data_IF_867181454118
#
_entry.id   IF_867181454118
#
_cell.length_a   1.000
_cell.length_b   1.000
_cell.length_c   1.000
_cell.angle_alpha   90.00
_cell.angle_beta   90.00
_cell.angle_gamma   90.00
#
_symmetry.space_group_name_H-M   'P 1'
#
loop_
_entity.id
_entity.type
_entity.pdbx_description
1 polymer ?
#
# COMPACT_ATOMS: atom_id res chain seq x y z
N UNK A 1 -20.08 40.49 3.89
CA UNK A 1 -19.79 38.82 3.73
C UNK A 1 -18.48 39.03 2.54
N UNK A 2 -18.01 39.24 2.67
CA UNK A 2 -16.30 38.80 1.35
C UNK A 2 -16.53 37.47 1.60
N UNK A 3 -17.01 36.81 0.55
CA UNK A 3 -17.02 35.05 0.40
C UNK A 3 -15.47 34.91 0.03
N UNK A 4 -14.61 34.39 0.80
CA UNK A 4 -12.95 33.26 0.89
C UNK A 4 -13.35 33.45 -0.69
N UNK A 5 -12.40 34.34 -1.11
CA UNK A 5 -11.74 34.45 -2.43
C UNK A 5 -10.92 32.95 -2.32
N UNK A 6 -11.47 31.84 -3.21
CA UNK A 6 -11.29 30.73 -3.34
C UNK A 6 -9.50 30.81 -3.43
N UNK A 7 -9.02 29.58 -3.16
CA UNK A 7 -7.61 29.52 -3.42
C UNK A 7 -7.43 29.13 -4.65
N UNK A 8 -6.69 29.91 -5.62
CA UNK A 8 -6.45 29.59 -7.08
C UNK A 8 -5.26 28.68 -6.85
N UNK A 9 -6.13 27.65 -6.88
CA UNK A 9 -5.11 26.50 -7.15
C UNK A 9 -4.48 26.51 -8.53
N UNK A 10 -3.41 26.61 -8.41
CA UNK A 10 -3.04 26.87 -9.65
C UNK A 10 -2.86 25.42 -10.87
N UNK A 11 -3.33 25.09 -11.69
CA UNK A 11 -3.27 23.98 -12.72
C UNK A 11 -2.09 23.02 -12.41
N UNK A 12 -0.67 24.18 -12.20
CA UNK A 12 0.82 23.07 -12.08
C UNK A 12 0.43 22.15 -11.19
N UNK A 13 0.35 23.00 -9.69
CA UNK A 13 0.25 22.13 -8.37
C UNK A 13 -1.05 20.85 -8.64
N UNK A 14 -2.27 21.52 -9.39
CA UNK A 14 -3.22 20.66 -9.02
C UNK A 14 -2.88 19.01 -9.81
N UNK A 15 -1.91 19.09 -11.17
CA UNK A 15 -1.30 18.33 -12.56
C UNK A 15 -0.43 17.26 -11.50
N UNK A 16 0.17 18.45 -10.87
CA UNK A 16 1.24 17.68 -10.06
C UNK A 16 0.72 16.55 -8.98
N UNK A 17 -0.22 16.79 -8.04
CA UNK A 17 -0.89 15.35 -7.34
C UNK A 17 -2.21 14.60 -7.88
N UNK A 18 -2.12 14.80 -9.17
CA UNK A 18 -3.00 13.65 -9.35
C UNK A 18 -2.94 12.70 -10.59
N UNK A 19 -2.69 11.50 -10.09
CA UNK A 19 -2.20 10.24 -10.69
C UNK A 19 -2.05 10.34 -12.01
N UNK A 20 -0.74 9.98 -12.74
CA UNK A 20 -0.29 10.13 -14.12
C UNK A 20 -1.53 9.06 -14.55
N UNK A 21 -2.26 9.85 -15.73
CA UNK A 21 -3.23 8.90 -16.54
C UNK A 21 -3.15 8.98 -18.33
N UNK A 22 -3.29 8.17 -19.22
CA UNK A 22 -2.84 7.73 -20.16
C UNK A 22 -4.48 7.18 -20.70
N UNK A 23 -4.80 7.80 -21.92
CA UNK A 23 -6.21 7.56 -22.37
C UNK A 23 -7.35 7.41 -21.05
N UNK A 24 -7.03 7.91 -20.17
CA UNK A 24 -8.28 8.24 -19.49
C UNK A 24 -8.23 7.07 -18.06
N UNK A 25 -7.39 5.90 -18.47
CA UNK A 25 -6.90 4.74 -17.19
C UNK A 25 -5.45 5.53 -16.63
N UNK A 26 -5.54 5.16 -15.27
CA UNK A 26 -3.94 4.85 -14.29
C UNK A 26 -2.77 4.54 -14.98
N UNK A 27 -1.76 4.97 -15.06
CA UNK A 27 -0.67 4.08 -15.46
C UNK A 27 -0.48 2.59 -14.81
N UNK A 28 -0.73 2.34 -13.36
CA UNK A 28 -0.97 1.23 -13.26
C UNK A 28 -1.74 0.37 -13.91
N UNK A 29 -2.81 0.70 -13.96
CA UNK A 29 -4.40 -0.14 -15.07
C UNK A 29 -3.53 -0.13 -16.32
N UNK A 30 -2.85 1.01 -16.88
CA UNK A 30 -2.20 0.07 -17.93
C UNK A 30 -1.24 -0.66 -18.68
N UNK A 31 -0.52 -0.63 -17.15
CA UNK A 31 0.49 -1.69 -17.21
C UNK A 31 0.44 -3.11 -16.96
N UNK A 32 -1.13 -3.05 -16.24
CA UNK A 32 -1.82 -4.14 -15.93
C UNK A 32 -2.32 -4.88 -17.21
N UNK A 33 -3.31 -3.82 -17.89
CA UNK A 33 -3.93 -4.01 -19.38
C UNK A 33 -2.96 -5.02 -20.39
N UNK A 34 -1.60 -4.30 -20.28
CA UNK A 34 -0.48 -4.59 -21.34
C UNK A 34 0.11 -6.07 -20.42
N UNK A 35 -0.01 -6.38 -19.21
CA UNK A 35 1.03 -7.31 -19.20
C UNK A 35 -0.31 -8.66 -19.24
N UNK A 36 -1.57 -8.39 -19.01
CA UNK A 36 -2.56 -9.74 -19.13
C UNK A 36 -2.80 -9.59 -20.61
N UNK A 37 -2.92 -8.89 -21.80
CA UNK A 37 -3.12 -8.62 -23.28
C UNK A 37 -1.84 -9.95 -23.44
N UNK A 38 -0.92 -9.38 -23.00
CA UNK A 38 0.75 -9.94 -24.14
C UNK A 38 0.90 -11.11 -23.04
N UNK A 39 0.41 -11.40 -21.88
CA UNK A 39 0.55 -13.23 -21.77
C UNK A 39 -0.40 -13.91 -22.63
N UNK A 40 -1.63 -13.51 -22.45
CA UNK A 40 -2.78 -14.43 -22.82
C UNK A 40 -2.25 -14.29 -24.76
N UNK A 41 -2.02 -13.56 -25.49
CA UNK A 41 -1.19 -13.75 -26.31
C UNK A 41 -0.12 -14.63 -27.14
N UNK A 42 0.53 -14.45 -26.10
CA UNK A 42 1.16 -15.51 -25.82
C UNK A 42 1.53 -16.58 -25.55
N UNK A 43 0.25 -17.16 -24.84
CA UNK A 43 -0.52 -18.56 -24.44
C UNK A 43 -0.81 -19.14 -25.61
N UNK A 44 -1.91 -18.48 -26.13
CA UNK A 44 -2.66 -18.60 -26.80
C UNK A 44 -2.29 -18.77 -28.60
N UNK A 45 -1.30 -18.02 -28.62
CA UNK A 45 -0.28 -17.73 -30.20
C UNK A 45 -1.69 -16.85 -31.07
N UNK A 46 -2.70 -16.65 -30.92
CA UNK A 46 -3.89 -16.41 -31.42
C UNK A 46 -3.78 -14.63 -31.52
N UNK A 47 -3.50 -14.14 -32.55
CA UNK A 47 -3.61 -12.57 -32.82
C UNK A 47 -5.45 -12.04 -32.28
N UNK A 48 -6.04 -12.83 -31.95
CA UNK A 48 -7.50 -12.61 -31.68
C UNK A 48 -7.46 -11.78 -30.14
N UNK A 49 -6.34 -12.16 -29.60
CA UNK A 49 -6.28 -11.97 -28.00
C UNK A 49 -5.99 -10.56 -27.87
N UNK A 50 -5.33 -9.45 -29.13
CA UNK A 50 -4.93 -8.34 -29.57
C UNK A 50 -6.74 -7.50 -29.02
N UNK A 51 -7.53 -8.26 -29.66
CA UNK A 51 -8.76 -7.53 -29.88
C UNK A 51 -9.49 -7.49 -28.49
N UNK A 52 -9.33 -8.10 -27.65
CA UNK A 52 -9.35 -8.63 -26.37
C UNK A 52 -9.11 -7.20 -25.31
N UNK A 53 -7.99 -6.48 -25.92
CA UNK A 53 -7.63 -5.29 -25.47
C UNK A 53 -8.46 -4.23 -24.59
N UNK A 54 -9.25 -4.15 -26.02
CA UNK A 54 -11.03 -2.85 -25.89
C UNK A 54 -10.99 -3.42 -24.25
N UNK A 55 -12.35 -4.37 -24.95
CA UNK A 55 -13.02 -5.05 -23.56
C UNK A 55 -12.27 -4.96 -22.10
N UNK A 56 -10.99 -5.52 -21.60
CA UNK A 56 -10.23 -5.12 -20.81
C UNK A 56 -10.44 -3.62 -20.49
N UNK A 57 -9.96 -2.81 -21.15
CA UNK A 57 -9.06 -1.32 -20.90
C UNK A 57 -10.65 -0.90 -20.88
N UNK A 58 -11.70 -1.26 -21.36
CA UNK A 58 -13.21 -0.74 -20.98
C UNK A 58 -13.36 -0.75 -19.75
N UNK A 59 -13.22 -2.23 -18.86
CA UNK A 59 -14.01 -2.07 -18.02
C UNK A 59 -12.50 -1.59 -16.73
N UNK A 60 -11.09 -1.56 -17.12
CA UNK A 60 -10.29 -0.62 -16.74
C UNK A 60 -10.42 0.76 -16.35
N UNK A 61 -11.12 1.22 -17.78
CA UNK A 61 -11.83 2.61 -17.50
C UNK A 61 -13.00 3.15 -16.82
N UNK A 62 -13.66 1.97 -16.73
CA UNK A 62 -14.63 2.48 -15.79
C UNK A 62 -14.71 2.64 -14.18
N UNK A 63 -13.60 1.29 -13.88
CA UNK A 63 -12.72 1.45 -12.44
C UNK A 63 -12.50 3.07 -12.28
N UNK A 64 -11.46 3.23 -12.82
CA UNK A 64 -10.96 4.57 -12.99
C UNK A 64 -11.68 6.22 -13.22
N UNK A 65 -12.57 6.16 -13.23
CA UNK A 65 -13.99 6.38 -13.34
C UNK A 65 -14.59 6.89 -11.71
N UNK A 66 -14.62 5.73 -11.28
CA UNK A 66 -14.94 5.92 -10.01
C UNK A 66 -13.91 6.02 -9.20
N UNK A 67 -12.58 5.60 -9.03
CA UNK A 67 -11.13 5.82 -7.76
C UNK A 67 -10.58 5.33 -8.86
N UNK A 68 -9.57 6.96 -9.21
CA UNK A 68 -8.75 7.01 -9.73
C UNK A 68 -7.09 5.73 -9.40
N UNK A 69 -7.45 6.36 -8.18
CA UNK A 69 -5.84 5.14 -7.18
C UNK A 69 -6.10 3.86 -6.63
N UNK A 70 -7.64 3.25 -7.14
CA UNK A 70 -7.63 2.14 -7.13
C UNK A 70 -6.44 0.90 -6.96
N UNK A 71 -6.19 0.96 -8.17
CA UNK A 71 -5.18 0.13 -8.87
C UNK A 71 -3.57 0.40 -8.25
N UNK A 72 -3.39 1.63 -7.72
CA UNK A 72 -2.06 1.90 -6.95
C UNK A 72 -2.49 1.49 -5.41
N UNK A 73 -3.62 1.70 -5.04
CA UNK A 73 -4.05 1.21 -3.58
C UNK A 73 -3.72 -0.41 -3.38
N UNK A 74 -4.20 -0.98 -4.98
CA UNK A 74 -4.36 -2.79 -5.01
C UNK A 74 -3.46 -2.80 -4.72
N UNK A 75 -2.28 -2.41 -5.83
CA UNK A 75 -0.72 -3.05 -5.73
C UNK A 75 0.31 -2.55 -4.48
N UNK A 76 -0.08 -1.71 -3.83
CA UNK A 76 0.34 -1.22 -2.42
C UNK A 76 0.21 -2.15 -1.66
N UNK A 77 -1.09 -2.39 -1.41
CA UNK A 77 -2.53 -3.31 -0.56
C UNK A 77 -1.20 -4.84 -0.67
N UNK A 78 -1.37 -5.08 -1.95
CA UNK A 78 -0.37 -6.06 -2.55
C UNK A 78 0.48 -6.57 -1.76
N UNK A 79 1.47 -5.64 -2.25
CA UNK A 79 2.92 -5.36 -1.73
C UNK A 79 3.11 -5.57 0.07
N UNK A 80 2.06 -4.79 0.52
CA UNK A 80 2.18 -5.23 2.07
C UNK A 80 1.82 -6.07 2.74
N UNK A 81 0.57 -6.49 2.48
CA UNK A 81 -0.34 -7.10 3.44
C UNK A 81 0.21 -8.99 2.72
N UNK A 82 0.34 -9.15 0.98
CA UNK A 82 0.40 -10.23 0.94
C UNK A 82 2.12 -11.24 1.65
N UNK A 83 3.19 -10.63 1.80
CA UNK A 83 4.85 -10.81 2.62
C UNK A 83 3.89 -11.25 3.78
N UNK A 84 2.94 -10.15 4.77
CA UNK A 84 2.71 -10.39 5.95
C UNK A 84 1.83 -11.74 6.37
N UNK A 85 1.23 -12.05 5.51
CA UNK A 85 0.62 -13.65 5.33
C UNK A 85 1.11 -14.52 4.87
N UNK A 86 2.10 -14.19 4.06
CA UNK A 86 2.82 -15.86 3.72
C UNK A 86 3.71 -15.82 4.09
N UNK A 87 4.39 -14.67 4.85
CA UNK A 87 6.01 -15.02 5.66
C UNK A 87 5.40 -15.61 7.21
N UNK A 88 4.39 -15.56 7.56
CA UNK A 88 3.97 -15.79 8.92
C UNK A 88 4.31 -14.64 10.21
N UNK A 89 4.48 -13.60 9.61
CA UNK A 89 4.72 -12.29 10.50
C UNK A 89 3.02 -11.53 11.02
N UNK A 90 1.86 -11.98 10.32
CA UNK A 90 1.34 -11.52 10.84
C UNK A 90 0.86 -12.74 11.65
N UNK A 91 1.25 -14.05 11.40
CA UNK A 91 0.73 -15.41 12.66
C UNK A 91 1.35 -15.43 13.82
N UNK A 92 2.95 -14.76 13.94
CA UNK A 92 3.61 -14.49 15.28
C UNK A 92 3.59 -13.37 15.49
N UNK A 93 3.27 -11.95 14.81
CA UNK A 93 3.51 -10.50 15.42
C UNK A 93 2.10 -10.43 15.19
N UNK A 94 1.34 -10.74 14.70
CA UNK A 94 -0.29 -9.96 14.88
C UNK A 94 -0.62 -8.47 14.00
N UNK A 95 0.82 -8.23 13.46
CA UNK A 95 0.99 -6.54 12.95
C UNK A 95 1.72 -6.73 11.69
N UNK A 96 1.74 -5.77 11.32
CA UNK A 96 2.12 -6.04 9.53
C UNK A 96 3.79 -4.95 9.77
N UNK A 97 3.86 -4.98 10.76
CA UNK A 97 5.38 -3.65 10.94
C UNK A 97 6.06 -4.31 12.72
N UNK A 98 7.22 -4.60 11.94
CA UNK A 98 8.34 -5.46 13.20
C UNK A 98 8.58 -3.94 14.34
N UNK A 99 8.45 -4.52 15.32
CA UNK A 99 8.48 -3.23 16.98
C UNK A 99 8.78 -4.21 17.95
N UNK A 100 10.48 -3.85 18.53
CA UNK A 100 10.86 -4.62 19.26
C UNK A 100 9.55 -4.06 20.82
N UNK A 101 8.75 -3.53 20.53
CA UNK A 101 7.62 -3.21 21.78
C UNK A 101 6.57 -4.08 21.68
N UNK A 102 6.13 -5.05 22.05
CA UNK A 102 4.78 -5.88 22.28
C UNK A 102 3.39 -4.76 22.01
N UNK A 103 2.92 -4.90 20.51
CA UNK A 103 1.86 -4.01 19.93
C UNK A 103 0.36 -4.98 20.77
N UNK A 104 0.01 -3.71 21.56
CA UNK A 104 -1.40 -4.89 22.48
C UNK A 104 -2.21 -3.89 21.05
N UNK A 105 -2.72 -4.83 20.12
CA UNK A 105 -3.76 -4.87 18.95
C UNK A 105 -5.14 -5.03 19.60
N UNK A 106 -6.06 -3.82 19.43
CA UNK A 106 -7.05 -4.04 20.26
C UNK A 106 -8.33 -5.52 19.16
N UNK A 107 -8.88 -5.93 20.25
CA UNK A 107 -9.75 -7.36 19.41
C UNK A 107 -10.71 -6.69 18.43
N UNK A 108 -11.38 -7.23 17.88
CA UNK A 108 -12.26 -7.26 16.89
C UNK A 108 -13.30 -6.40 17.76
N UNK A 109 -13.42 -6.29 18.89
CA UNK A 109 -14.36 -5.21 19.79
C UNK A 109 -13.95 -4.24 20.19
N UNK A 110 -12.64 -3.84 19.85
CA UNK A 110 -12.02 -2.34 20.00
C UNK A 110 -11.31 -2.42 21.03
N UNK A 111 -11.18 -3.40 21.84
CA UNK A 111 -11.05 -3.80 23.51
C UNK A 111 -9.37 -3.85 23.83
N UNK A 112 -8.84 -2.81 23.97
CA UNK A 112 -6.83 -2.87 24.15
C UNK A 112 -7.05 -3.17 25.50
N UNK A 113 -5.82 -4.18 25.56
CA UNK A 113 -5.44 -4.75 26.73
C UNK A 113 -4.46 -3.69 27.45
N UNK A 114 -4.74 -2.65 28.20
CA UNK A 114 -4.00 -1.79 29.03
C UNK A 114 -3.02 -2.87 29.64
N UNK A 115 -1.71 -3.22 29.51
CA UNK A 115 -0.91 -3.87 30.52
C UNK A 115 0.61 -2.65 29.98
N UNK A 116 0.82 -1.49 30.70
CA UNK A 116 2.16 -1.21 30.80
C UNK A 116 3.36 -2.09 30.43
N UNK A 117 4.26 -2.16 29.28
CA UNK A 117 5.17 -3.07 28.85
C UNK A 117 6.01 -2.39 29.89
N UNK A 118 6.49 -3.23 31.02
CA UNK A 118 7.03 -2.10 31.51
C UNK A 118 9.20 -2.77 30.80
N UNK A 119 9.52 -1.77 29.50
CA UNK A 119 10.97 -1.89 29.59
C UNK A 119 11.44 -2.23 30.50
N UNK A 120 12.04 -3.74 30.49
CA UNK A 120 13.20 -4.24 31.21
C UNK A 120 14.72 -3.67 30.56
N UNK A 121 15.12 -2.49 30.81
CA UNK A 121 16.01 -1.76 30.48
C UNK A 121 17.11 -2.08 31.36
N UNK A 122 17.61 -3.64 31.49
CA UNK A 122 18.14 -4.00 32.50
C UNK A 122 19.27 -3.60 32.15
N UNK A 123 19.93 -2.53 32.85
CA UNK A 123 21.23 -2.09 33.04
C UNK A 123 22.22 -3.08 32.77
N UNK A 124 23.03 -3.09 31.82
CA UNK A 124 24.61 -3.13 32.36
C UNK A 124 24.80 -3.03 32.80
N UNK A 125 25.35 -4.16 33.93
CA UNK A 125 26.12 -3.73 35.18
C UNK A 125 27.14 -3.33 34.65
N UNK A 126 27.84 -2.37 34.47
CA UNK A 126 29.28 -1.79 34.92
C UNK A 126 29.82 -2.24 35.86
N UNK A 127 30.64 -3.54 35.51
CA UNK A 127 31.59 -4.17 36.51
C UNK A 127 32.74 -3.37 36.55
N UNK A 128 32.61 -2.21 37.06
CA UNK A 128 33.97 -1.35 37.34
C UNK A 128 34.58 -2.15 38.08
N UNK A 129 35.83 -2.73 37.79
CA UNK A 129 37.07 -2.97 38.66
C UNK A 129 37.48 -2.45 39.77
N UNK A 130 37.62 -2.70 40.87
CA UNK A 130 37.87 -2.21 41.95
C UNK A 130 39.59 -1.94 41.74
N UNK A 131 39.65 -0.47 41.55
CA UNK A 131 41.42 -0.11 41.82
C UNK A 131 41.14 0.54 43.15
N UNK A 132 41.42 -0.31 44.21
CA UNK A 132 42.20 0.41 45.48
C UNK A 132 43.80 0.87 45.16
N UNK A 133 43.85 1.81 45.81
CA UNK A 133 45.14 2.84 46.08
C UNK A 133 46.17 1.16 46.37
#
# INVERSE_FOLDING_TARGET
MSRNQGIVADALFVGMTRPPMVWGVTYSAMMFNIVVTSESFIVTKNLAWLLAFLPIHGMLFLVCLHEPRFFDLLQLWGRTRLPAMVNGNLRFWRANSYSPLAVDLPDAHGRRRSRPVEVLYRGRTERGKQCTC
#
